data_IF_951226312418
#
_entry.id   IF_951226312418
#
_cell.length_a   1.000
_cell.length_b   1.000
_cell.length_c   1.000
_cell.angle_alpha   90.00
_cell.angle_beta   90.00
_cell.angle_gamma   90.00
#
_symmetry.space_group_name_H-M   'P 1'
#
loop_
_entity.id
_entity.type
_entity.pdbx_description
1 polymer ?
#
# COMPACT_ATOMS: atom_id res chain seq x y z
N UNK A 1 -15.31 8.85 -2.19
CA UNK A 1 -16.37 7.85 -3.66
C UNK A 1 -15.70 6.62 -2.97
N UNK A 2 -16.18 5.35 -3.70
CA UNK A 2 -15.25 3.67 -3.72
C UNK A 2 -14.00 4.09 -4.57
N UNK A 3 -12.99 4.04 -4.20
CA UNK A 3 -11.88 4.25 -4.98
C UNK A 3 -11.42 2.76 -6.08
N UNK A 4 -12.15 1.66 -5.78
CA UNK A 4 -12.51 0.63 -6.54
C UNK A 4 -13.84 0.62 -7.72
N UNK A 5 -14.55 2.07 -7.84
CA UNK A 5 -15.21 1.78 -8.82
C UNK A 5 -14.84 3.23 -9.56
N UNK A 6 -14.66 2.48 -10.79
CA UNK A 6 -13.56 3.76 -12.00
C UNK A 6 -14.87 5.17 -12.14
N UNK A 7 -16.39 5.14 -11.97
CA UNK A 7 -17.07 6.08 -12.06
C UNK A 7 -17.06 6.62 -11.16
N UNK A 8 -17.13 6.39 -9.90
CA UNK A 8 -17.02 7.36 -8.81
C UNK A 8 -15.85 7.43 -8.89
N UNK A 9 -14.82 7.34 -8.97
CA UNK A 9 -12.95 8.00 -9.34
C UNK A 9 -13.15 9.37 -10.44
N UNK A 10 -13.51 8.96 -11.22
CA UNK A 10 -14.06 10.08 -12.48
C UNK A 10 -14.73 10.91 -12.21
N UNK A 11 -15.78 10.81 -11.98
CA UNK A 11 -16.29 11.67 -10.84
C UNK A 11 -16.13 12.57 -9.86
N UNK A 12 -15.09 11.80 -8.93
CA UNK A 12 -14.20 12.66 -8.10
C UNK A 12 -13.03 13.85 -8.82
N UNK A 13 -12.64 13.21 -9.78
CA UNK A 13 -11.59 13.80 -10.60
C UNK A 13 -12.06 15.25 -11.12
N UNK A 14 -13.41 14.86 -11.96
CA UNK A 14 -14.06 15.60 -12.69
C UNK A 14 -14.40 17.14 -11.46
N UNK A 15 -14.75 17.06 -10.07
CA UNK A 15 -15.28 17.67 -9.28
C UNK A 15 -13.62 18.37 -8.85
N UNK A 16 -12.43 17.82 -8.64
CA UNK A 16 -11.16 18.19 -8.34
C UNK A 16 -10.58 19.38 -9.78
N UNK A 17 -10.96 18.99 -10.57
CA UNK A 17 -10.32 19.82 -12.22
C UNK A 17 -11.09 21.07 -11.94
N UNK A 18 -12.20 20.98 -11.43
CA UNK A 18 -13.30 22.64 -11.46
C UNK A 18 -12.30 23.28 -10.20
N UNK A 19 -11.76 22.81 -9.45
CA UNK A 19 -11.09 23.52 -8.07
C UNK A 19 -9.66 23.86 -8.28
N UNK A 20 -9.13 22.50 -9.06
CA UNK A 20 -7.40 22.99 -9.15
C UNK A 20 -7.34 22.26 -10.51
N UNK A 21 -6.23 22.83 -11.71
CA UNK A 21 -6.05 21.92 -12.56
C UNK A 21 -4.32 21.15 -12.59
N UNK A 22 -3.39 21.01 -11.00
CA UNK A 22 -2.61 21.06 -11.03
C UNK A 22 -2.80 19.98 -9.39
N UNK A 23 -1.80 18.97 -9.11
CA UNK A 23 -1.69 18.59 -7.63
C UNK A 23 0.09 18.18 -7.79
N UNK A 24 0.61 18.12 -6.36
CA UNK A 24 1.92 18.23 -6.36
C UNK A 24 2.28 16.88 -5.84
N UNK A 25 1.41 16.24 -5.44
CA UNK A 25 1.41 14.69 -5.32
C UNK A 25 0.52 13.49 -4.83
N UNK A 26 0.37 12.51 -4.99
CA UNK A 26 -0.45 11.94 -5.14
C UNK A 26 0.05 10.34 -3.75
N UNK A 27 -1.02 9.95 -2.86
CA UNK A 27 -0.62 8.78 -1.88
C UNK A 27 -2.12 8.15 -1.83
N UNK A 28 -1.19 6.83 -2.78
CA UNK A 28 -2.58 5.19 -3.19
C UNK A 28 -2.46 4.95 -2.23
N UNK A 29 -3.31 5.01 -0.57
CA UNK A 29 -2.95 4.15 0.42
C UNK A 29 -4.05 3.45 0.81
N UNK A 30 -5.21 3.29 0.24
CA UNK A 30 -6.42 2.24 -0.03
C UNK A 30 -6.06 1.31 -0.15
N UNK A 31 -6.45 0.78 0.77
CA UNK A 31 -6.51 -1.16 0.38
C UNK A 31 -7.27 -1.77 1.44
N UNK A 32 -7.52 -3.41 1.98
CA UNK A 32 -8.28 -4.29 2.74
C UNK A 32 -7.00 -5.04 3.16
N UNK A 33 -7.68 -5.79 3.90
CA UNK A 33 -6.72 -6.91 5.08
C UNK A 33 -7.00 -8.44 3.89
N UNK A 34 -8.38 -8.08 2.98
CA UNK A 34 -8.66 -9.54 2.49
C UNK A 34 -8.62 -10.79 3.53
N UNK A 35 -9.07 -11.88 2.64
CA UNK A 35 -9.30 -13.09 4.02
C UNK A 35 -8.02 -13.54 4.27
N UNK A 36 -8.00 -14.58 5.64
CA UNK A 36 -6.96 -15.68 6.32
C UNK A 36 -7.70 -16.81 6.06
N UNK A 37 -6.83 -17.52 5.70
CA UNK A 37 -6.92 -18.95 5.05
C UNK A 37 -5.97 -19.75 4.02
N UNK A 38 -5.80 -21.30 3.80
CA UNK A 38 -5.06 -21.60 2.92
C UNK A 38 -5.81 -21.50 1.21
N UNK A 39 -4.75 -21.64 0.66
CA UNK A 39 -5.13 -20.70 -1.24
C UNK A 39 -6.35 -22.06 -1.41
N UNK A 40 -6.40 -22.68 -1.03
CA UNK A 40 -7.89 -23.85 -1.69
C UNK A 40 -9.07 -23.47 -0.78
N UNK A 41 -8.62 -22.80 0.57
CA UNK A 41 -9.82 -22.84 1.00
C UNK A 41 -10.76 -20.96 1.42
N UNK A 42 -10.02 -20.42 0.52
CA UNK A 42 -10.39 -18.56 -0.14
C UNK A 42 -11.43 -19.11 -1.17
N UNK A 43 -12.59 -18.28 -0.84
CA UNK A 43 -13.31 -17.79 -1.66
C UNK A 43 -13.11 -16.87 -3.01
N UNK A 44 -13.04 -17.33 -4.08
CA UNK A 44 -12.89 -16.33 -5.47
C UNK A 44 -13.09 -14.54 -5.35
N UNK A 45 -14.48 -15.02 -4.78
CA UNK A 45 -15.12 -13.54 -4.99
C UNK A 45 -14.12 -12.31 -3.71
N UNK A 46 -13.60 -13.30 -2.72
CA UNK A 46 -12.82 -12.62 -1.68
C UNK A 46 -11.46 -12.27 -2.39
N UNK A 47 -11.12 -13.44 -2.96
CA UNK A 47 -9.71 -12.84 -3.48
C UNK A 47 -9.74 -11.74 -4.73
N UNK A 48 -10.63 -11.50 -5.72
CA UNK A 48 -10.92 -10.82 -6.68
C UNK A 48 -11.29 -9.55 -5.83
N UNK A 49 -12.03 -9.42 -5.25
CA UNK A 49 -12.44 -8.09 -4.11
C UNK A 49 -10.98 -7.56 -3.55
N UNK A 50 -10.14 -8.40 -2.94
CA UNK A 50 -8.86 -7.89 -2.70
C UNK A 50 -7.93 -7.27 -3.28
N UNK A 51 -8.30 -7.78 -4.92
CA UNK A 51 -7.30 -7.55 -6.01
C UNK A 51 -7.93 -6.23 -6.68
N UNK A 52 -9.55 -6.10 -6.57
CA UNK A 52 -10.08 -4.74 -6.86
C UNK A 52 -9.99 -4.13 -6.03
N UNK A 53 -9.52 -3.80 -4.36
CA UNK A 53 -9.40 -2.77 -4.12
C UNK A 53 -8.29 -2.43 -3.59
N UNK A 54 -7.45 -3.44 -3.83
CA UNK A 54 -5.78 -3.00 -3.47
C UNK A 54 -5.00 -3.00 -4.52
N UNK A 55 -5.13 -3.35 -5.92
CA UNK A 55 -4.68 -3.10 -7.19
C UNK A 55 -5.26 -1.56 -8.01
N UNK A 56 -6.54 -2.40 -8.27
CA UNK A 56 -7.24 -1.17 -9.42
C UNK A 56 -7.76 -0.04 -8.50
N UNK A 57 -7.91 -0.03 -7.81
CA UNK A 57 -7.53 1.54 -6.95
C UNK A 57 -6.70 2.25 -7.25
N UNK A 58 -5.51 1.88 -7.03
CA UNK A 58 -4.71 2.57 -7.25
C UNK A 58 -3.83 2.59 -8.76
N UNK A 59 -4.32 2.18 -9.89
CA UNK A 59 -4.42 1.67 -11.36
C UNK A 59 -5.36 3.33 -11.54
N UNK A 60 -6.84 3.24 -11.26
CA UNK A 60 -8.01 4.54 -11.31
C UNK A 60 -7.19 5.64 -10.21
N UNK A 61 -6.79 5.86 -9.92
CA UNK A 61 -6.55 7.34 -9.21
C UNK A 61 -5.03 7.78 -9.73
N UNK A 62 -4.11 6.90 -9.97
CA UNK A 62 -2.83 7.39 -10.79
C UNK A 62 -2.77 7.96 -12.48
N UNK A 63 -4.28 7.10 -12.88
CA UNK A 63 -4.65 7.51 -14.35
C UNK A 63 -5.04 8.65 -14.42
N UNK A 64 -5.64 9.06 -13.62
CA UNK A 64 -6.62 10.40 -13.40
C UNK A 64 -5.64 11.33 -12.58
N UNK A 65 -4.55 11.14 -11.91
CA UNK A 65 -3.57 12.33 -11.36
C UNK A 65 -2.78 12.19 -12.31
N UNK A 66 -1.85 11.11 -13.35
CA UNK A 66 -0.89 11.46 -13.73
C UNK A 66 -0.95 13.22 -14.88
N UNK A 67 -2.30 13.53 -15.39
CA UNK A 67 -2.42 14.72 -16.22
C UNK A 67 -2.60 15.62 -15.57
N UNK A 68 -2.59 15.52 -14.51
CA UNK A 68 -2.77 16.93 -12.74
C UNK A 68 -0.82 17.09 -12.65
N UNK A 69 -0.46 16.22 -12.83
CA UNK A 69 0.88 16.22 -12.50
C UNK A 69 2.20 16.48 -13.63
N UNK A 70 1.60 16.11 -14.54
CA UNK A 70 2.18 16.54 -15.90
C UNK A 70 2.21 18.28 -16.35
N UNK A 71 0.87 18.41 -15.58
CA UNK A 71 0.70 19.65 -15.76
C UNK A 71 1.45 21.16 -14.48
N UNK A 72 1.41 20.22 -13.33
CA UNK A 72 2.65 21.13 -12.13
C UNK A 72 3.80 20.64 -12.63
N UNK A 73 4.26 20.29 -14.01
CA UNK A 73 5.85 19.82 -14.82
C UNK A 73 6.73 19.42 -13.84
N UNK A 74 6.12 18.38 -12.67
CA UNK A 74 5.90 17.46 -11.70
C UNK A 74 5.71 16.73 -10.83
N UNK A 75 6.26 16.54 -9.78
CA UNK A 75 5.69 15.87 -8.16
C UNK A 75 5.71 14.36 -7.79
N UNK A 76 5.25 13.88 -7.41
CA UNK A 76 5.64 12.40 -6.35
C UNK A 76 3.60 11.82 -6.55
N UNK A 77 4.11 10.35 -6.78
CA UNK A 77 3.34 9.53 -6.39
C UNK A 77 3.59 8.47 -5.20
N UNK A 78 3.16 8.03 -4.13
CA UNK A 78 3.64 7.18 -3.15
C UNK A 78 2.35 6.00 -3.42
N UNK A 79 2.96 5.09 -3.30
CA UNK A 79 2.20 3.81 -3.01
C UNK A 79 2.11 2.68 -2.11
N UNK A 80 1.43 2.82 -1.52
CA UNK A 80 1.33 1.99 0.02
C UNK A 80 1.18 0.57 0.03
N UNK A 81 2.49 -0.18 -0.32
CA UNK A 81 2.22 -1.54 -0.52
C UNK A 81 2.48 -1.87 1.01
N UNK A 82 3.31 -3.36 1.37
CA UNK A 82 3.85 -3.87 2.84
C UNK A 82 4.48 -4.47 2.64
N UNK A 83 5.01 -5.28 3.60
CA UNK A 83 6.53 -6.08 3.50
C UNK A 83 5.94 -7.34 3.36
N UNK A 84 4.13 -7.74 2.93
CA UNK A 84 4.03 -8.44 2.44
C UNK A 84 4.32 -8.75 0.60
N UNK A 85 4.62 -7.28 0.29
CA UNK A 85 4.75 -7.22 -1.18
C UNK A 85 6.37 -6.87 -2.07
N UNK A 86 7.13 -7.76 -0.52
CA UNK A 86 8.39 -8.21 -0.62
C UNK A 86 8.92 -9.36 0.13
N UNK A 87 7.54 -9.78 0.80
CA UNK A 87 7.80 -10.94 1.35
C UNK A 87 6.88 -11.77 1.41
N UNK A 88 6.87 -13.15 1.40
CA UNK A 88 5.96 -14.27 1.32
C UNK A 88 5.22 -14.14 2.67
N UNK A 89 3.81 -14.34 2.24
CA UNK A 89 3.04 -14.53 3.77
C UNK A 89 2.22 -15.19 3.36
N UNK A 90 2.88 -16.45 4.66
CA UNK A 90 1.16 -17.47 5.25
C UNK A 90 -0.27 -17.05 5.16
N UNK A 91 -0.72 -18.04 4.55
CA UNK A 91 -2.59 -17.67 4.67
C UNK A 91 -2.95 -16.15 4.46
N UNK A 92 -2.12 -15.22 3.70
CA UNK A 92 -2.48 -14.04 3.06
C UNK A 92 -2.33 -14.39 1.62
N UNK A 93 -2.82 -14.86 0.46
CA UNK A 93 -2.26 -15.33 -0.78
C UNK A 93 -2.35 -14.37 -1.35
N UNK A 94 -3.72 -13.87 -1.28
CA UNK A 94 -4.20 -12.03 -1.86
C UNK A 94 -3.94 -11.08 -1.71
N UNK A 95 -3.93 -10.81 -0.54
CA UNK A 95 -3.19 -9.51 -0.04
C UNK A 95 -1.62 -9.62 -0.34
N UNK A 96 -1.16 -10.46 0.02
CA UNK A 96 0.54 -10.58 -0.58
C UNK A 96 0.66 -10.71 -2.38
N UNK A 97 0.08 -10.97 -2.90
CA UNK A 97 -0.57 -11.08 -4.13
C UNK A 97 -0.69 -9.28 -4.81
N UNK A 98 -1.66 -8.64 -4.14
CA UNK A 98 -2.05 -7.21 -4.26
C UNK A 98 -1.03 -6.44 -3.81
N UNK A 99 -0.24 -6.91 -2.70
CA UNK A 99 0.65 -6.04 -2.16
C UNK A 99 2.00 -6.36 -3.13
N UNK A 100 2.53 -7.19 -4.12
CA UNK A 100 3.42 -7.36 -4.91
C UNK A 100 3.05 -6.61 -6.34
N UNK A 101 1.80 -6.71 -6.46
CA UNK A 101 1.30 -6.09 -7.66
C UNK A 101 1.51 -4.18 -7.73
N UNK A 102 1.15 -3.66 -6.58
CA UNK A 102 1.45 -2.50 -6.08
C UNK A 102 3.13 -2.19 -6.60
N UNK A 103 3.97 -2.96 -6.13
CA UNK A 103 5.74 -2.59 -6.09
C UNK A 103 6.18 -3.16 -7.78
N UNK A 104 5.21 -3.62 -8.23
CA UNK A 104 5.45 -3.69 -10.08
C UNK A 104 5.00 -2.48 -10.36
N UNK A 105 3.55 -1.60 -10.12
CA UNK A 105 3.17 -0.92 -10.96
C UNK A 105 4.01 0.35 -10.48
N UNK A 106 4.72 0.87 -9.37
CA UNK A 106 5.53 1.75 -8.55
C UNK A 106 6.98 1.27 -9.71
N UNK A 107 7.33 0.36 -9.66
CA UNK A 107 8.84 0.17 -10.78
C UNK A 107 8.19 0.71 -12.23
N UNK A 108 7.07 0.37 -12.97
CA UNK A 108 6.82 0.46 -14.00
C UNK A 108 6.89 2.17 -14.17
N UNK A 109 5.85 2.54 -13.60
CA UNK A 109 5.56 4.46 -13.67
C UNK A 109 6.36 5.01 -13.09
N UNK A 110 7.37 4.71 -12.56
CA UNK A 110 8.68 5.74 -11.98
C UNK A 110 9.83 5.70 -13.43
N UNK A 111 9.53 4.55 -14.22
CA UNK A 111 10.40 4.68 -15.48
C UNK A 111 9.55 5.44 -16.76
N UNK A 112 8.02 4.94 -16.91
CA UNK A 112 7.40 5.91 -17.59
C UNK A 112 7.53 7.46 -17.57
N UNK A 113 7.51 8.10 -15.92
CA UNK A 113 7.30 9.26 -15.76
C UNK A 113 8.00 9.76 -15.33
N UNK A 114 9.46 9.41 -15.59
CA UNK A 114 10.21 10.08 -15.28
C UNK A 114 10.78 11.06 -15.69
N UNK A 115 10.56 11.40 -17.21
CA UNK A 115 10.83 12.15 -18.35
C UNK A 115 9.85 13.25 -17.98
N UNK A 116 9.13 13.39 -17.09
CA UNK A 116 8.31 14.18 -16.55
C UNK A 116 8.08 15.14 -15.15
N UNK A 117 9.15 14.60 -14.80
CA UNK A 117 9.97 15.23 -13.85
C UNK A 117 8.87 14.21 -12.20
N UNK A 118 8.40 13.26 -12.42
CA UNK A 118 7.41 12.71 -11.65
C UNK A 118 7.84 11.16 -10.71
N UNK A 119 8.47 11.44 -9.81
CA UNK A 119 8.96 10.17 -9.01
C UNK A 119 7.80 9.47 -8.58
N UNK A 120 8.41 7.97 -8.34
CA UNK A 120 6.99 7.60 -7.74
C UNK A 120 7.72 6.28 -6.85
N UNK A 121 7.29 6.25 -5.85
CA UNK A 121 7.94 5.16 -4.83
C UNK A 121 7.02 4.41 -4.50
N UNK A 122 7.29 2.92 -3.64
CA UNK A 122 6.36 2.28 -3.24
C UNK A 122 7.11 2.23 -1.09
N UNK A 123 6.00 2.46 -0.63
CA UNK A 123 6.81 2.47 0.94
C UNK A 123 5.97 0.73 0.88
N UNK A 124 6.47 -0.03 1.98
CA UNK A 124 6.51 -1.24 2.79
C UNK A 124 6.34 -1.05 4.31
N UNK A 125 4.80 -0.86 4.76
CA UNK A 125 4.89 -1.15 6.18
C UNK A 125 4.88 -2.15 6.71
N UNK A 126 5.95 -2.32 7.67
CA UNK A 126 5.58 -3.42 8.86
C UNK A 126 4.38 -3.50 9.20
N UNK A 127 4.11 -4.21 10.35
CA UNK A 127 2.64 -4.54 10.68
C UNK A 127 2.78 -3.26 11.86
N UNK A 128 2.00 -2.33 11.30
CA UNK A 128 1.36 -1.04 11.85
C UNK A 128 0.55 -1.39 12.99
N UNK A 129 0.85 -0.80 14.53
CA UNK A 129 -0.01 -1.04 15.98
C UNK A 129 -1.55 0.05 15.39
N UNK A 130 -2.58 -1.06 15.58
CA UNK A 130 -3.71 -0.35 15.18
C UNK A 130 -5.35 -1.22 14.88
N UNK A 131 -6.48 -0.84 14.63
CA UNK A 131 -7.61 -1.43 14.71
C UNK A 131 -7.53 -2.70 13.34
N UNK A 132 -6.92 -2.08 12.75
CA UNK A 132 -6.67 -3.41 11.25
C UNK A 132 -5.91 -4.50 11.64
N UNK A 133 -4.83 -4.31 12.05
CA UNK A 133 -3.90 -5.17 12.65
C UNK A 133 -5.08 -5.99 13.72
N UNK A 134 -5.35 -5.47 14.68
CA UNK A 134 -6.41 -6.36 15.99
C UNK A 134 -7.09 -6.93 15.19
N UNK A 135 -8.29 -6.88 14.29
CA UNK A 135 -8.68 -7.46 13.23
C UNK A 135 -8.11 -9.01 12.44
N UNK A 136 -6.85 -8.53 12.16
CA UNK A 136 -5.98 -9.75 11.03
C UNK A 136 -5.42 -10.94 12.74
N UNK A 137 -5.08 -10.15 13.62
CA UNK A 137 -4.68 -10.48 14.65
C UNK A 137 -5.96 -11.62 14.80
N UNK A 138 -7.04 -11.32 15.18
CA UNK A 138 -8.21 -12.06 15.45
C UNK A 138 -8.50 -12.60 14.70
N UNK A 139 -8.65 -12.72 13.59
CA UNK A 139 -8.91 -13.99 12.57
C UNK A 139 -7.91 -14.91 12.28
N UNK A 140 -6.01 -14.48 12.25
CA UNK A 140 -4.98 -15.29 12.68
C UNK A 140 -5.26 -15.92 13.89
N UNK A 141 -5.57 -15.47 14.96
CA UNK A 141 -5.87 -16.30 16.64
C UNK A 141 -6.93 -17.61 16.42
N UNK A 142 -7.96 -17.06 15.52
CA UNK A 142 -9.29 -18.16 15.62
C UNK A 142 -8.88 -19.17 14.57
N UNK A 143 -8.31 -18.77 13.35
CA UNK A 143 -7.58 -19.67 12.41
C UNK A 143 -7.27 -20.77 13.05
N UNK A 144 -6.39 -20.38 13.68
CA UNK A 144 -4.91 -21.08 14.51
C UNK A 144 -5.44 -21.86 15.76
N UNK A 145 -6.39 -21.49 16.06
CA UNK A 145 -7.03 -21.53 17.68
C UNK A 145 -5.44 -21.58 19.07
N UNK A 146 -4.95 -20.08 18.34
CA UNK A 146 -3.90 -19.59 19.19
C UNK A 146 -4.23 -18.09 19.75
N UNK A 147 -3.63 -18.10 21.09
CA UNK A 147 -4.09 -17.02 21.98
C UNK A 147 -3.70 -15.65 21.35
N UNK A 148 -4.92 -14.47 20.93
CA UNK A 148 -4.55 -13.31 20.58
C UNK A 148 -2.99 -12.91 21.09
N UNK A 149 -2.85 -13.05 22.58
CA UNK A 149 -1.57 -12.18 23.00
C UNK A 149 -0.01 -13.54 22.99
N UNK A 150 -0.31 -14.21 21.99
CA UNK A 150 0.87 -15.33 21.52
C UNK A 150 1.16 -14.43 20.06
N UNK A 151 0.04 -14.45 19.21
CA UNK A 151 -0.22 -13.40 18.20
C UNK A 151 0.37 -12.28 17.91
N UNK A 152 0.07 -11.89 18.69
CA UNK A 152 0.91 -10.57 19.07
C UNK A 152 2.38 -10.12 19.62
N UNK A 153 2.56 -11.23 19.98
CA UNK A 153 4.45 -11.80 20.50
C UNK A 153 4.65 -11.89 19.34
N UNK A 154 3.78 -12.83 18.56
CA UNK A 154 4.40 -13.74 16.86
C UNK A 154 5.13 -12.16 16.13
N UNK A 155 3.88 -11.61 16.31
CA UNK A 155 4.06 -10.16 15.17
C UNK A 155 5.04 -9.05 15.23
N UNK A 156 5.31 -9.03 16.87
CA UNK A 156 6.38 -8.12 17.11
C UNK A 156 7.85 -8.52 17.43
N UNK A 157 8.08 -9.85 17.16
CA UNK A 157 9.23 -11.26 17.09
C UNK A 157 9.46 -10.77 15.85
N UNK A 158 8.99 -10.91 14.59
CA UNK A 158 8.79 -11.40 13.17
C UNK A 158 10.60 -9.96 13.10
N UNK A 159 10.61 -8.40 13.79
CA UNK A 159 11.20 -7.52 13.49
C UNK A 159 12.68 -7.61 14.11
N UNK A 160 13.99 -6.99 13.30
CA UNK A 160 14.64 -7.27 14.55
C UNK A 160 14.93 -6.37 15.42
N UNK A 161 14.49 -5.19 15.49
CA UNK A 161 14.04 -3.85 16.54
C UNK A 161 12.83 -3.99 17.36
N UNK A 162 12.34 -5.53 17.37
CA UNK A 162 11.10 -6.04 18.36
C UNK A 162 10.14 -5.16 18.78
N UNK A 163 9.75 -4.39 17.11
CA UNK A 163 8.54 -3.17 17.29
C UNK A 163 7.35 -3.08 16.88
N UNK A 164 6.35 -2.53 17.17
CA UNK A 164 5.23 -2.11 16.11
C UNK A 164 6.13 -0.71 15.23
N UNK A 165 5.65 -0.92 13.84
CA UNK A 165 5.07 0.66 13.04
C UNK A 165 3.66 1.25 13.98
N UNK A 166 4.33 1.95 13.73
CA UNK A 166 3.34 3.48 13.92
C UNK A 166 2.79 4.29 12.67
N UNK A 167 1.30 4.74 12.98
CA UNK A 167 0.59 6.09 11.95
C UNK A 167 1.34 6.83 10.97
N UNK A 168 2.52 7.60 12.40
CA UNK A 168 3.30 8.17 12.25
C UNK A 168 4.47 8.08 11.45
N UNK A 169 5.56 6.82 11.27
CA UNK A 169 6.39 6.56 10.90
C UNK A 169 6.39 6.61 9.28
N UNK A 170 5.12 6.44 8.85
CA UNK A 170 4.50 6.05 7.65
C UNK A 170 4.41 7.46 7.08
N UNK A 171 3.47 8.20 7.83
CA UNK A 171 3.41 9.60 7.27
C UNK A 171 4.54 10.81 7.34
N UNK A 172 5.50 10.52 8.19
CA UNK A 172 6.61 10.73 8.24
C UNK A 172 7.68 10.52 6.83
N UNK A 173 7.81 9.51 6.62
CA UNK A 173 8.10 9.13 5.15
C UNK A 173 7.41 9.17 4.11
N UNK A 174 6.37 9.20 3.95
CA UNK A 174 5.87 10.14 2.84
C UNK A 174 5.84 11.69 2.35
N UNK A 175 5.99 12.45 4.12
CA UNK A 175 6.21 13.83 3.56
C UNK A 175 7.68 14.20 2.88
N UNK A 176 8.40 13.22 3.68
CA UNK A 176 9.86 13.34 3.42
C UNK A 176 9.94 13.18 1.44
N UNK A 177 9.39 11.82 1.11
CA UNK A 177 9.62 11.70 -0.35
C UNK A 177 8.84 12.28 -1.17
N UNK A 178 7.79 12.87 -0.56
CA UNK A 178 7.12 14.26 -1.50
C UNK A 178 7.50 15.70 -1.82
N UNK A 179 8.77 15.60 -0.83
CA UNK A 179 9.29 16.89 -0.95
C UNK A 179 10.00 17.00 -1.61
N UNK A 180 11.11 18.28 -1.45
CA UNK A 180 12.38 18.76 -2.36
C UNK A 180 13.74 18.41 -2.00
N UNK A 181 13.47 17.83 -0.60
CA UNK A 181 14.66 16.79 -0.22
C UNK A 181 14.87 15.74 -0.63
N UNK A 182 13.71 14.70 -1.33
CA UNK A 182 14.38 13.49 -2.36
C UNK A 182 14.01 13.65 -3.29
N UNK A 183 14.79 14.75 -4.38
CA UNK A 183 14.80 14.66 -5.84
C UNK A 183 15.17 13.83 -6.52
N UNK A 184 16.06 13.10 -5.89
CA UNK A 184 17.04 11.53 -6.90
C UNK A 184 15.61 10.09 -6.58
N UNK A 185 15.15 10.39 -5.73
CA UNK A 185 14.27 8.97 -5.45
C UNK A 185 13.25 8.71 -5.95
N UNK A 186 13.15 7.78 -6.76
CA UNK A 186 12.31 7.52 -7.81
C UNK A 186 12.33 5.76 -8.12
N UNK A 187 11.65 5.05 -8.37
CA UNK A 187 11.32 3.46 -8.17
C UNK A 187 11.83 2.21 -7.17
N UNK A 188 11.91 3.41 -5.88
CA UNK A 188 12.31 2.54 -5.14
C UNK A 188 11.05 1.96 -4.08
N UNK A 189 11.36 0.92 -3.41
CA UNK A 189 10.39 0.25 -2.96
C UNK A 189 11.18 0.04 -1.19
N UNK A 190 10.73 0.64 -0.34
CA UNK A 190 11.10 1.31 1.43
C UNK A 190 10.48 0.69 1.91
N UNK A 191 11.12 -0.22 2.73
CA UNK A 191 10.35 -0.33 4.11
C UNK A 191 10.75 -0.04 5.47
N UNK A 192 9.31 -0.04 5.58
CA UNK A 192 9.44 0.95 7.01
C UNK A 192 8.76 0.30 8.43
N UNK A 193 9.59 -1.09 8.74
CA UNK A 193 9.04 -2.18 9.29
C UNK A 193 9.80 -2.37 10.35
N UNK A 194 10.90 -2.34 10.75
CA UNK A 194 11.25 -2.25 11.95
C UNK A 194 12.49 -3.38 11.55
N UNK A 195 12.96 -3.77 10.43
CA UNK A 195 13.79 -4.83 9.61
C UNK A 195 13.15 -6.06 9.75
N UNK A 196 12.47 -6.25 8.88
CA UNK A 196 11.58 -7.82 9.15
C UNK A 196 12.32 -8.97 9.01
N UNK A 197 12.48 -9.83 9.81
CA UNK A 197 13.52 -11.07 9.58
C UNK A 197 12.48 -12.27 8.99
N UNK A 198 11.48 -12.44 9.10
CA UNK A 198 10.48 -13.33 8.56
C UNK A 198 9.11 -13.19 8.45
N UNK A 199 8.28 -13.82 8.10
CA UNK A 199 6.92 -13.82 7.89
C UNK A 199 6.36 -14.66 8.44
N UNK A 200 5.33 -15.24 9.08
CA UNK A 200 4.53 -16.63 9.80
C UNK A 200 2.75 -16.51 9.03
#
# INVERSE_FOLDING_TARGET
>A
CDASDEIQVKNFFSKILKKTKKIDALINNVGIAGPTGTLEKLKSKDWENTLKVNVISHFYFSKYSIPMLKKNKGGAIINLSSTAGIFGFPLRSPYCASKWAVVGITKTLAMELGKFKIRVNAICPGTIKGDRMGRVIRDKSKFLNISKKLIEKEFVSMTSMNTWVYEEDIGRICSFLISNDAPRISGQVIAVDGNTLRMH
#
